data_IF_096442581382
#
_entry.id   IF_096442581382
#
_cell.length_a   1.000
_cell.length_b   1.000
_cell.length_c   1.000
_cell.angle_alpha   90.00
_cell.angle_beta   90.00
_cell.angle_gamma   90.00
#
_symmetry.space_group_name_H-M   'P 1'
#
loop_
_entity.id
_entity.type
_entity.pdbx_description
1 polymer ?
#
# COMPACT_ATOMS: atom_id res chain seq x y z
N UNK A 1 -19.48 -12.86 36.91
CA UNK A 1 -19.62 -11.10 36.48
C UNK A 1 -17.58 -10.84 36.57
N UNK A 2 -17.41 -10.98 34.79
CA UNK A 2 -16.41 -10.17 34.61
C UNK A 2 -17.24 -9.03 33.42
N UNK A 3 -17.43 -7.60 34.23
CA UNK A 3 -17.91 -6.51 33.02
C UNK A 3 -17.21 -5.93 32.00
N UNK A 4 -17.31 -6.12 30.55
CA UNK A 4 -16.14 -5.12 29.98
C UNK A 4 -15.70 -6.28 28.62
N UNK A 5 -16.46 -6.02 27.74
CA UNK A 5 -15.66 -6.29 26.52
C UNK A 5 -14.92 -7.31 25.73
N UNK A 6 -15.36 -8.38 25.42
CA UNK A 6 -14.66 -9.12 24.38
C UNK A 6 -13.11 -9.02 24.12
N UNK A 7 -13.02 -10.26 24.92
CA UNK A 7 -11.94 -11.00 24.97
C UNK A 7 -11.81 -11.95 23.69
N UNK A 8 -11.19 -11.23 22.34
CA UNK A 8 -11.58 -12.21 21.53
C UNK A 8 -10.31 -12.49 21.01
N UNK A 9 -9.58 -13.29 21.55
CA UNK A 9 -8.40 -14.40 20.96
C UNK A 9 -8.42 -15.25 20.01
N UNK A 10 -8.03 -14.76 18.89
CA UNK A 10 -7.98 -15.65 17.19
C UNK A 10 -8.82 -15.30 16.57
N UNK A 11 -8.99 -13.91 16.52
CA UNK A 11 -9.63 -13.00 15.07
C UNK A 11 -9.26 -12.89 14.60
N UNK A 12 -9.17 -12.71 13.80
CA UNK A 12 -8.40 -11.79 12.41
C UNK A 12 -9.03 -11.26 11.17
N UNK A 13 -8.20 -10.61 10.65
CA UNK A 13 -9.22 -9.78 9.52
C UNK A 13 -7.89 -9.41 8.44
N UNK A 14 -8.30 -9.52 7.34
CA UNK A 14 -7.35 -9.52 6.03
C UNK A 14 -8.03 -8.85 4.79
N UNK A 15 -7.62 -8.68 3.58
CA UNK A 15 -8.54 -8.41 2.61
C UNK A 15 -8.62 -6.83 2.27
N UNK A 16 -10.05 -7.07 1.51
CA UNK A 16 -11.06 -6.05 1.61
C UNK A 16 -11.97 -5.56 3.35
N UNK A 17 -12.15 -6.36 4.13
CA UNK A 17 -12.73 -6.69 5.27
C UNK A 17 -12.12 -5.11 6.17
N UNK A 18 -10.44 -5.19 5.67
CA UNK A 18 -10.02 -3.99 6.77
C UNK A 18 -10.11 -2.54 6.27
N UNK A 19 -10.60 -1.30 7.04
CA UNK A 19 -11.15 -0.42 6.96
C UNK A 19 -10.02 0.45 6.50
N UNK A 20 -9.71 0.32 5.02
CA UNK A 20 -8.26 0.98 4.54
C UNK A 20 -8.37 1.40 3.14
N UNK A 21 -7.41 1.74 2.04
CA UNK A 21 -7.79 2.28 0.96
C UNK A 21 -8.43 0.77 -0.07
N UNK A 22 -9.56 1.42 -0.98
CA UNK A 22 -10.03 0.15 -1.44
C UNK A 22 -9.39 0.04 -2.53
N UNK A 23 -7.94 -0.11 -2.79
CA UNK A 23 -7.05 -0.48 -3.98
C UNK A 23 -6.97 -2.31 -3.62
N UNK A 24 -6.61 -2.93 -4.65
CA UNK A 24 -6.42 -4.35 -5.12
C UNK A 24 -4.91 -4.72 -4.33
N UNK A 25 -4.14 -4.40 -4.50
CA UNK A 25 -2.75 -4.06 -3.23
C UNK A 25 -2.77 -4.00 -2.12
N UNK A 26 -3.33 -2.89 -1.89
CA UNK A 26 -3.63 -2.71 -0.29
C UNK A 26 -4.76 -3.84 0.47
N UNK A 27 -5.73 -4.62 -0.44
CA UNK A 27 -5.99 -5.95 -0.02
C UNK A 27 -5.50 -6.99 0.54
N UNK A 28 -4.47 -7.12 -0.89
CA UNK A 28 -3.80 -7.93 -0.93
C UNK A 28 -2.46 -8.20 0.08
N UNK A 29 -2.19 -7.13 0.65
CA UNK A 29 -0.79 -6.55 1.57
C UNK A 29 -1.76 -7.31 2.86
N UNK A 30 -2.97 -7.12 3.18
CA UNK A 30 -3.27 -7.56 4.29
C UNK A 30 -3.79 -8.60 4.67
N UNK A 31 -4.19 -9.31 3.38
CA UNK A 31 -4.47 -10.80 3.59
C UNK A 31 -3.37 -11.45 3.89
N UNK A 32 -2.00 -11.17 3.33
CA UNK A 32 -0.96 -11.33 3.55
C UNK A 32 -0.22 -11.22 5.20
N UNK A 33 -0.47 -10.35 5.20
CA UNK A 33 -0.25 -9.87 6.75
C UNK A 33 -0.66 -11.07 7.66
N UNK A 34 -2.49 -10.81 7.52
CA UNK A 34 -3.39 -12.11 8.18
C UNK A 34 -2.73 -13.01 8.37
N UNK A 35 -2.99 -13.94 7.21
CA UNK A 35 -1.93 -14.88 7.07
C UNK A 35 -1.23 -15.39 7.72
N UNK A 36 -0.14 -14.39 8.05
CA UNK A 36 1.29 -14.40 9.16
C UNK A 36 1.05 -14.56 10.47
N UNK A 37 0.10 -13.66 11.09
CA UNK A 37 -0.68 -13.74 12.17
C UNK A 37 -1.36 -15.27 12.68
N UNK A 38 -2.20 -15.40 11.59
CA UNK A 38 -2.65 -17.02 12.04
C UNK A 38 -1.73 -18.05 11.96
N UNK A 39 -0.72 -18.32 10.86
CA UNK A 39 -0.17 -19.11 11.10
C UNK A 39 0.97 -19.05 12.37
N UNK A 40 1.39 -18.07 13.23
CA UNK A 40 1.98 -17.80 14.33
C UNK A 40 1.04 -18.31 15.53
N UNK A 41 -0.37 -17.41 15.65
CA UNK A 41 -1.22 -18.14 16.28
C UNK A 41 -1.55 -19.63 16.95
N UNK A 42 -1.64 -20.09 15.17
CA UNK A 42 -1.80 -21.96 14.69
C UNK A 42 -0.68 -22.83 15.87
N UNK A 43 0.90 -21.84 15.53
CA UNK A 43 2.17 -22.56 16.20
C UNK A 43 2.11 -22.40 17.37
N UNK A 44 1.94 -21.20 18.27
CA UNK A 44 1.85 -20.88 19.38
C UNK A 44 2.77 -19.54 19.72
N UNK A 45 3.51 -19.17 18.36
CA UNK A 45 4.97 -18.65 17.93
C UNK A 45 4.40 -17.55 17.58
N UNK A 46 4.35 -16.43 18.35
CA UNK A 46 3.79 -15.26 17.82
C UNK A 46 4.80 -14.47 16.58
N UNK A 47 4.33 -13.96 15.48
CA UNK A 47 4.84 -13.41 14.41
C UNK A 47 5.30 -12.19 14.71
N UNK A 48 6.55 -11.64 14.54
CA UNK A 48 7.53 -10.53 14.83
C UNK A 48 7.86 -10.50 13.33
N UNK A 49 7.04 -9.06 12.86
CA UNK A 49 7.28 -7.85 12.04
C UNK A 49 8.90 -7.83 11.55
N UNK A 50 9.59 -7.84 10.18
CA UNK A 50 10.78 -7.57 10.34
C UNK A 50 10.99 -6.30 10.39
N UNK A 51 11.97 -5.28 11.06
CA UNK A 51 12.36 -4.10 10.77
C UNK A 51 11.96 -3.48 9.60
N UNK A 52 11.06 -1.91 9.75
CA UNK A 52 10.85 -1.62 8.48
C UNK A 52 12.23 -1.17 7.71
N UNK A 53 12.22 -0.76 6.56
CA UNK A 53 13.48 -0.19 5.92
C UNK A 53 13.86 1.33 6.59
N UNK A 54 15.28 1.86 6.55
CA UNK A 54 15.31 2.87 6.87
C UNK A 54 14.40 4.12 6.22
N UNK A 55 14.15 5.17 6.94
CA UNK A 55 13.57 6.22 6.01
C UNK A 55 14.97 6.90 5.09
N UNK A 56 15.23 6.69 3.59
CA UNK A 56 15.41 7.33 2.02
C UNK A 56 15.62 8.45 2.20
N UNK A 57 16.72 9.10 3.28
CA UNK A 57 17.23 10.63 3.24
C UNK A 57 17.92 11.05 2.08
N UNK A 58 16.98 12.58 1.38
CA UNK A 58 18.40 12.90 0.51
C UNK A 58 19.20 12.74 -0.23
N UNK A 59 20.12 12.09 0.52
CA UNK A 59 21.30 11.81 0.38
C UNK A 59 21.36 10.38 -0.65
N UNK A 60 20.38 9.63 -0.39
CA UNK A 60 20.65 8.25 -0.73
C UNK A 60 19.15 8.36 -2.33
N UNK A 61 18.97 9.78 -2.39
CA UNK A 61 18.26 9.70 -3.77
C UNK A 61 19.34 10.11 -5.32
N UNK A 62 19.08 8.75 -5.83
CA UNK A 62 19.93 9.04 -6.88
C UNK A 62 18.93 10.02 -8.27
N UNK A 63 19.48 11.61 -7.70
CA UNK A 63 19.21 13.08 -8.45
C UNK A 63 19.74 12.86 -9.71
N UNK A 64 20.85 12.10 -10.37
CA UNK A 64 21.37 12.20 -12.16
C UNK A 64 20.04 12.39 -12.41
N UNK A 65 18.44 12.75 -12.35
CA UNK A 65 17.79 12.49 -14.00
C UNK A 65 17.27 14.00 -14.35
N UNK A 66 18.47 15.59 -13.11
CA UNK A 66 18.09 16.79 -13.79
C UNK A 66 19.20 16.83 -15.08
N UNK A 67 18.50 16.15 -16.16
CA UNK A 67 18.90 16.18 -17.64
C UNK A 67 18.73 17.70 -17.41
N UNK A 68 19.94 18.80 -18.39
CA UNK A 68 19.18 19.61 -19.01
C UNK A 68 19.07 19.35 -20.35
N UNK A 69 17.33 18.61 -20.32
CA UNK A 69 16.33 18.23 -21.01
C UNK A 69 16.27 19.47 -21.99
N UNK A 70 16.02 20.12 -22.95
CA UNK A 70 15.36 20.90 -23.85
C UNK A 70 13.83 20.69 -23.89
N UNK A 71 12.97 21.78 -22.88
CA UNK A 71 11.48 21.26 -22.96
C UNK A 71 10.68 20.69 -24.46
N UNK A 72 10.58 20.01 -24.80
CA UNK A 72 10.35 19.31 -26.28
C UNK A 72 8.65 20.19 -25.96
N UNK A 73 8.38 20.76 -27.08
CA UNK A 73 7.24 21.45 -28.05
C UNK A 73 5.68 20.36 -28.32
N UNK A 74 5.29 19.69 -26.95
CA UNK A 74 4.01 18.84 -27.20
C UNK A 74 3.46 19.06 -28.55
N UNK A 75 2.91 18.32 -29.29
CA UNK A 75 2.02 19.02 -30.03
C UNK A 75 0.00 18.58 -29.54
N UNK A 76 -0.26 19.90 -29.85
CA UNK A 76 -1.54 19.86 -28.92
C UNK A 76 -2.53 20.20 -30.10
N UNK A 77 -3.18 19.17 -30.26
CA UNK A 77 -5.08 19.06 -30.96
C UNK A 77 -5.43 20.11 -31.06
N UNK A 78 -5.65 20.77 -32.60
CA UNK A 78 -6.69 22.06 -32.78
C UNK A 78 -7.59 21.72 -31.77
N UNK A 79 -8.54 23.19 -31.16
CA UNK A 79 -9.52 22.63 -30.77
C UNK A 79 -11.03 21.96 -31.46
N UNK A 80 -11.30 22.25 -32.54
CA UNK A 80 -11.70 22.08 -33.31
C UNK A 80 -12.06 20.69 -33.78
N UNK A 81 -10.52 19.41 -33.68
CA UNK A 81 -10.88 18.16 -33.45
C UNK A 81 -10.95 17.89 -32.19
N UNK A 82 -10.79 18.39 -31.19
CA UNK A 82 -10.91 17.85 -29.69
C UNK A 82 -12.49 17.80 -29.32
N UNK A 83 -13.06 18.70 -30.22
CA UNK A 83 -14.48 18.55 -30.46
C UNK A 83 -15.44 17.84 -30.93
N UNK A 84 -15.01 16.72 -32.15
CA UNK A 84 -15.55 16.21 -32.80
C UNK A 84 -15.18 14.84 -32.71
N UNK A 85 -15.05 14.42 -31.65
CA UNK A 85 -14.80 12.94 -31.15
C UNK A 85 -15.50 12.72 -29.83
N UNK A 86 -16.19 11.80 -29.95
CA UNK A 86 -16.74 11.01 -28.06
C UNK A 86 -16.42 9.65 -28.50
#
# INVERSE_FOLDING_TARGET
>A
MRPDGDEHGGIFAGGDMVPSERSVTIAVGHGKKASRYIDGFLRGEPYVPAPKHDIVGHERLHLWYTTSAPQRAQPHLPLSERLSSF
#
